data_IF_604400369915
#
_entry.id   IF_604400369915
#
_cell.length_a   1.000
_cell.length_b   1.000
_cell.length_c   1.000
_cell.angle_alpha   90.00
_cell.angle_beta   90.00
_cell.angle_gamma   90.00
#
_symmetry.space_group_name_H-M   'P 1'
#
loop_
_entity.id
_entity.type
_entity.pdbx_description
1 polymer ?
#
# COMPACT_ATOMS: atom_id res chain seq x y z
N UNK A 1 -30.12 -43.97 15.71
CA UNK A 1 -28.38 -42.99 15.63
C UNK A 1 -28.69 -42.10 14.74
N UNK A 2 -29.13 -40.76 15.41
CA UNK A 2 -29.68 -39.87 14.59
C UNK A 2 -28.44 -39.03 14.43
N UNK A 3 -27.96 -38.83 13.70
CA UNK A 3 -26.87 -37.70 13.37
C UNK A 3 -27.63 -36.28 12.92
N UNK A 4 -27.15 -35.49 14.07
CA UNK A 4 -27.46 -33.74 13.44
C UNK A 4 -26.66 -33.54 12.75
N UNK A 5 -26.93 -33.22 11.52
CA UNK A 5 -26.41 -31.93 11.03
C UNK A 5 -26.25 -30.53 11.11
N UNK A 6 -24.74 -29.85 11.64
CA UNK A 6 -24.99 -28.35 12.05
C UNK A 6 -24.74 -27.67 10.54
N UNK A 7 -25.59 -26.52 10.65
CA UNK A 7 -25.29 -25.94 9.62
C UNK A 7 -23.87 -25.20 9.64
N UNK A 8 -23.50 -25.53 8.25
CA UNK A 8 -21.85 -24.87 7.93
C UNK A 8 -22.06 -23.47 8.29
N UNK A 9 -21.03 -22.86 8.62
CA UNK A 9 -21.20 -21.34 8.38
C UNK A 9 -20.18 -21.11 7.27
N UNK A 10 -20.40 -19.88 6.44
CA UNK A 10 -19.54 -19.66 5.41
C UNK A 10 -17.84 -19.42 6.11
N UNK A 11 -17.57 -20.58 5.46
CA UNK A 11 -16.22 -20.66 6.31
C UNK A 11 -15.09 -19.31 6.06
N UNK A 12 -14.71 -18.71 6.76
CA UNK A 12 -13.48 -17.74 7.08
C UNK A 12 -12.44 -18.82 5.84
N UNK A 13 -12.68 -17.50 4.89
CA UNK A 13 -10.67 -18.56 4.13
C UNK A 13 -9.55 -17.88 3.94
N UNK A 14 -9.20 -17.95 5.28
CA UNK A 14 -7.39 -18.12 5.62
C UNK A 14 -7.08 -19.23 4.14
N UNK A 15 -6.17 -18.57 3.42
CA UNK A 15 -5.52 -19.17 2.95
C UNK A 15 -3.73 -19.07 2.85
N UNK A 16 -3.37 -20.32 3.38
CA UNK A 16 -1.43 -20.62 3.64
C UNK A 16 -1.65 -21.36 2.67
N UNK A 17 -0.68 -20.00 1.60
CA UNK A 17 0.15 -20.91 0.79
C UNK A 17 1.58 -20.76 1.06
N UNK A 18 2.33 -21.92 1.29
CA UNK A 18 3.76 -22.49 1.32
C UNK A 18 4.10 -22.25 -0.60
N UNK A 19 5.07 -21.45 -0.69
CA UNK A 19 5.99 -21.00 -1.99
C UNK A 19 7.19 -21.77 -1.78
N UNK A 20 7.38 -22.89 -2.47
CA UNK A 20 8.42 -22.93 -2.34
C UNK A 20 8.81 -22.22 -4.07
N UNK A 21 9.75 -21.40 -4.12
CA UNK A 21 9.69 -20.69 -5.26
C UNK A 21 11.57 -20.82 -5.52
N UNK A 22 11.54 -21.77 -5.88
CA UNK A 22 13.31 -21.51 -6.88
C UNK A 22 13.11 -20.91 -8.49
N UNK A 23 13.02 -19.40 -7.89
CA UNK A 23 13.33 -18.63 -8.45
C UNK A 23 14.74 -17.89 -9.01
N UNK A 24 15.18 -18.21 -9.88
CA UNK A 24 16.56 -17.69 -9.80
C UNK A 24 15.96 -16.66 -10.54
N UNK A 25 15.84 -15.27 -9.61
CA UNK A 25 15.86 -14.03 -9.19
C UNK A 25 16.68 -13.33 -10.24
N UNK A 26 17.29 -13.03 -11.65
CA UNK A 26 17.83 -12.59 -12.19
C UNK A 26 17.57 -10.96 -11.74
N UNK A 27 18.30 -10.15 -10.88
CA UNK A 27 18.19 -8.43 -10.35
C UNK A 27 17.88 -7.56 -11.71
N UNK A 28 16.91 -7.90 -12.57
CA UNK A 28 16.23 -6.60 -12.94
C UNK A 28 14.87 -6.44 -12.31
N UNK A 29 15.00 -6.34 -10.78
CA UNK A 29 13.49 -5.16 -10.63
C UNK A 29 13.29 -4.17 -11.61
N UNK A 30 12.88 -4.40 -12.67
CA UNK A 30 12.10 -3.37 -13.67
C UNK A 30 11.04 -3.38 -12.83
N UNK A 31 10.77 -2.29 -12.11
CA UNK A 31 9.14 -1.45 -11.73
C UNK A 31 8.37 -2.58 -12.30
N UNK A 32 7.36 -3.31 -11.87
CA UNK A 32 6.57 -3.74 -12.43
C UNK A 32 5.66 -2.57 -12.95
N UNK A 33 5.03 -3.13 -13.57
CA UNK A 33 3.85 -1.88 -14.43
C UNK A 33 3.04 -1.36 -13.50
N UNK A 34 3.76 0.33 -13.32
CA UNK A 34 2.52 0.65 -12.27
C UNK A 34 1.72 1.16 -12.93
N UNK A 35 0.38 0.37 -12.75
CA UNK A 35 -1.10 0.65 -13.11
C UNK A 35 -1.61 -0.60 -13.01
N UNK A 36 -2.59 -0.57 -13.90
CA UNK A 36 -3.84 -1.60 -13.45
C UNK A 36 -3.29 -2.69 -15.12
N UNK A 37 -2.97 -3.38 -14.86
CA UNK A 37 -2.67 -4.62 -15.64
C UNK A 37 -3.86 -5.66 -15.99
N UNK A 38 -3.95 -5.40 -17.39
CA UNK A 38 -5.09 -5.95 -18.50
C UNK A 38 -5.72 -7.47 -17.94
N UNK A 39 -6.49 -8.30 -17.76
CA UNK A 39 -6.13 -9.68 -18.12
C UNK A 39 -6.47 -10.21 -19.39
N UNK A 40 -5.48 -10.83 -19.93
CA UNK A 40 -5.29 -11.55 -21.04
C UNK A 40 -5.57 -13.10 -21.06
N UNK A 41 -5.80 -13.57 -19.94
CA UNK A 41 -6.78 -15.12 -19.32
C UNK A 41 -4.71 -15.44 -18.71
N UNK A 42 -3.77 -14.46 -17.66
CA UNK A 42 -2.98 -14.86 -16.95
C UNK A 42 -3.28 -14.67 -15.88
N UNK A 43 -4.05 -14.12 -15.36
CA UNK A 43 -4.47 -13.80 -14.00
C UNK A 43 -5.43 -15.33 -13.58
N UNK A 44 -5.22 -16.12 -12.58
CA UNK A 44 -5.78 -17.24 -12.26
C UNK A 44 -6.57 -17.15 -10.42
N UNK A 45 -6.84 -18.38 -10.43
CA UNK A 45 -7.83 -17.74 -9.04
C UNK A 45 -6.56 -19.08 -8.05
N UNK A 46 -7.22 -18.76 -7.09
CA UNK A 46 -6.30 -20.15 -5.57
C UNK A 46 -6.27 -20.97 -6.27
N UNK A 47 -6.70 -21.91 -7.28
CA UNK A 47 -6.96 -23.31 -7.72
C UNK A 47 -5.87 -23.24 -9.02
N UNK A 48 -5.23 -22.41 -9.23
CA UNK A 48 -4.61 -22.08 -10.35
C UNK A 48 -5.60 -22.17 -11.97
N UNK A 49 -6.67 -21.91 -12.05
CA UNK A 49 -7.65 -21.88 -12.93
C UNK A 49 -8.00 -20.43 -13.73
N UNK A 50 -7.74 -20.32 -14.66
CA UNK A 50 -7.87 -18.79 -15.61
C UNK A 50 -9.03 -18.19 -14.66
N UNK A 51 -8.87 -17.23 -14.37
CA UNK A 51 -10.27 -16.21 -14.19
C UNK A 51 -10.62 -14.80 -14.42
N UNK A 52 -11.26 -15.29 -15.64
CA UNK A 52 -11.64 -14.22 -16.27
C UNK A 52 -13.02 -13.37 -15.79
N UNK A 53 -13.38 -13.34 -14.40
CA UNK A 53 -14.16 -12.29 -13.88
C UNK A 53 -13.39 -11.11 -13.25
N UNK A 54 -11.92 -11.29 -13.36
CA UNK A 54 -11.17 -10.15 -12.64
C UNK A 54 -10.58 -9.14 -14.30
N UNK A 55 -10.90 -8.50 -14.37
CA UNK A 55 -10.69 -7.22 -15.69
C UNK A 55 -9.33 -7.06 -15.48
N UNK A 56 -8.57 -6.29 -14.55
CA UNK A 56 -7.62 -5.50 -14.14
C UNK A 56 -7.37 -5.81 -12.88
N UNK A 57 -5.80 -6.21 -12.63
CA UNK A 57 -5.46 -6.29 -11.55
C UNK A 57 -4.05 -5.19 -11.72
N UNK A 58 -4.45 -4.41 -10.12
CA UNK A 58 -3.27 -3.84 -9.62
C UNK A 58 -2.56 -4.40 -8.39
N UNK A 59 -1.47 -4.13 -8.74
CA UNK A 59 -0.38 -4.74 -7.14
C UNK A 59 0.17 -3.82 -7.05
N UNK A 60 -0.15 -3.64 -5.21
CA UNK A 60 0.70 -2.84 -4.52
C UNK A 60 1.01 -3.12 -3.34
N UNK A 61 1.67 -2.55 -2.33
CA UNK A 61 2.67 -3.07 -1.42
C UNK A 61 1.47 -3.16 -0.37
N UNK A 62 1.40 -4.38 0.02
CA UNK A 62 0.37 -5.07 1.18
C UNK A 62 -1.24 -4.97 0.98
N UNK A 63 -1.58 -4.69 -0.20
CA UNK A 63 -2.53 -4.35 -1.11
C UNK A 63 -2.94 -5.04 -2.76
N UNK A 64 -3.35 -6.00 -3.18
CA UNK A 64 -3.38 -5.78 -4.25
C UNK A 64 -4.89 -5.77 -4.84
N UNK A 65 -5.70 -5.00 -5.79
CA UNK A 65 -7.15 -4.64 -6.48
C UNK A 65 -7.36 -5.34 -7.77
N UNK A 66 -8.44 -5.79 -7.59
CA UNK A 66 -8.76 -6.86 -8.96
C UNK A 66 -10.32 -6.14 -8.91
N UNK A 67 -10.05 -5.17 -10.32
CA UNK A 67 -11.16 -4.97 -11.03
C UNK A 67 -12.64 -5.99 -11.38
N UNK A 68 -13.58 -6.11 -11.55
CA UNK A 68 -14.85 -6.95 -11.81
C UNK A 68 -15.65 -6.04 -12.82
N UNK A 69 -16.61 -6.91 -13.72
CA UNK A 69 -18.10 -6.09 -14.07
C UNK A 69 -18.70 -5.46 -13.00
N UNK A 70 -18.76 -5.98 -11.99
CA UNK A 70 -19.99 -5.22 -10.69
C UNK A 70 -19.21 -4.94 -9.30
N UNK A 71 -18.05 -4.54 -9.30
CA UNK A 71 -16.92 -4.06 -8.67
C UNK A 71 -15.80 -3.74 -8.32
N UNK A 72 -15.07 -4.05 -7.51
CA UNK A 72 -13.77 -4.41 -7.22
C UNK A 72 -13.10 -5.58 -5.82
N UNK A 73 -12.25 -5.91 -5.51
CA UNK A 73 -11.74 -6.34 -4.71
C UNK A 73 -10.47 -5.87 -4.00
N UNK A 74 -10.40 -5.94 -2.67
CA UNK A 74 -8.98 -5.74 -2.16
C UNK A 74 -8.82 -7.22 -1.61
N UNK A 75 -7.76 -7.24 -1.73
CA UNK A 75 -6.84 -8.65 -1.56
C UNK A 75 -5.82 -7.97 -0.78
N UNK A 76 -5.53 -8.23 0.61
CA UNK A 76 -4.89 -7.47 1.29
C UNK A 76 -3.56 -8.71 1.95
N UNK A 77 -2.65 -8.37 2.52
CA UNK A 77 -1.89 -9.56 2.68
C UNK A 77 -0.57 -8.90 3.66
N UNK A 78 -0.09 -10.32 4.45
CA UNK A 78 0.82 -9.69 5.40
C UNK A 78 1.89 -10.83 5.32
N UNK A 79 2.96 -10.57 5.25
CA UNK A 79 4.24 -11.38 5.08
C UNK A 79 4.40 -11.90 6.45
N UNK A 80 4.98 -12.87 6.66
CA UNK A 80 5.71 -13.53 7.87
C UNK A 80 6.80 -14.14 7.60
N UNK A 81 8.25 -13.78 7.88
CA UNK A 81 9.43 -14.48 7.76
C UNK A 81 9.56 -15.36 9.06
N UNK A 82 9.68 -16.49 8.50
CA UNK A 82 10.13 -17.89 9.24
C UNK A 82 11.30 -17.65 10.08
N UNK A 83 11.47 -18.12 11.28
CA UNK A 83 12.48 -17.82 12.03
C UNK A 83 13.43 -19.11 11.26
N UNK A 84 14.41 -18.33 10.34
CA UNK A 84 15.41 -19.08 9.41
C UNK A 84 16.91 -18.32 9.88
N UNK A 85 16.94 -19.80 10.82
CA UNK A 85 18.76 -19.79 11.27
C UNK A 85 19.35 -20.56 10.12
N UNK A 86 20.78 -20.23 9.71
CA UNK A 86 21.10 -21.15 9.21
C UNK A 86 21.24 -22.49 9.86
N UNK A 87 20.41 -23.99 9.16
CA UNK A 87 20.84 -25.17 9.85
C UNK A 87 21.34 -25.26 9.42
N UNK A 88 22.94 -25.43 10.42
CA UNK A 88 24.28 -26.27 10.18
C UNK A 88 23.77 -27.59 9.23
N UNK A 89 23.94 -27.66 8.65
CA UNK A 89 24.31 -29.09 7.84
C UNK A 89 23.70 -29.49 6.96
N UNK A 90 22.39 -28.25 6.12
CA UNK A 90 21.55 -29.17 4.59
C UNK A 90 22.53 -28.97 3.55
N UNK A 91 23.14 -29.97 3.33
CA UNK A 91 23.92 -30.34 2.15
C UNK A 91 23.47 -29.68 0.54
N UNK A 92 22.43 -29.12 0.48
CA UNK A 92 21.59 -28.48 -0.41
C UNK A 92 21.79 -27.30 -0.87
N UNK A 93 22.94 -26.28 0.31
CA UNK A 93 23.21 -24.61 0.02
C UNK A 93 24.35 -24.64 -0.73
N UNK A 94 25.15 -25.42 -0.33
CA UNK A 94 26.47 -25.51 -0.81
C UNK A 94 27.22 -24.53 0.19
N UNK A 95 28.37 -24.25 0.10
CA UNK A 95 29.48 -23.57 1.06
C UNK A 95 29.80 -22.36 0.16
N UNK A 96 29.84 -21.15 0.54
CA UNK A 96 30.99 -20.15 0.42
C UNK A 96 32.18 -20.04 0.13
N UNK A 97 32.99 -19.21 -0.65
CA UNK A 97 34.39 -19.33 -0.92
C UNK A 97 35.20 -19.21 0.42
N UNK A 98 34.43 -18.84 1.59
CA UNK A 98 35.09 -18.77 3.02
C UNK A 98 34.77 -20.56 3.49
N UNK A 99 34.51 -21.38 3.08
CA UNK A 99 33.92 -22.54 3.85
C UNK A 99 32.77 -22.27 4.73
N UNK A 100 31.66 -21.22 4.35
CA UNK A 100 31.11 -21.16 5.34
C UNK A 100 29.87 -21.12 4.44
N UNK A 101 28.56 -22.21 5.13
CA UNK A 101 27.08 -22.90 5.04
C UNK A 101 26.74 -21.05 4.18
N UNK A 102 25.96 -21.00 2.88
CA UNK A 102 25.52 -20.33 2.44
C UNK A 102 23.62 -20.22 3.20
N UNK A 103 23.53 -19.52 4.18
CA UNK A 103 22.15 -19.31 4.51
C UNK A 103 21.12 -19.73 3.02
N UNK A 104 20.29 -20.88 3.43
CA UNK A 104 19.01 -20.98 2.65
C UNK A 104 17.94 -19.96 2.20
N UNK A 105 17.21 -19.85 1.71
CA UNK A 105 16.10 -18.80 1.45
C UNK A 105 14.83 -18.98 2.70
N UNK A 106 15.28 -17.93 3.24
CA UNK A 106 14.59 -17.61 4.25
C UNK A 106 12.61 -18.44 4.37
N UNK A 107 11.50 -18.96 4.26
CA UNK A 107 10.71 -19.11 3.75
C UNK A 107 10.15 -18.37 4.66
N UNK A 108 8.99 -17.49 4.11
CA UNK A 108 8.17 -16.52 4.02
C UNK A 108 7.02 -16.77 3.30
N UNK A 109 5.96 -16.97 4.96
CA UNK A 109 4.07 -17.19 4.51
C UNK A 109 3.36 -15.77 4.06
N UNK A 110 2.70 -15.76 3.51
CA UNK A 110 1.58 -14.87 3.38
C UNK A 110 0.46 -15.27 3.61
N UNK A 111 -0.25 -14.23 4.47
CA UNK A 111 -1.33 -14.54 4.81
C UNK A 111 -2.52 -13.26 3.88
N UNK A 112 -3.67 -13.89 3.20
CA UNK A 112 -4.41 -13.27 2.29
C UNK A 112 -5.60 -13.06 2.97
N UNK A 113 -6.09 -11.59 2.69
CA UNK A 113 -7.40 -11.39 3.14
C UNK A 113 -8.61 -10.69 2.18
N UNK A 114 -9.19 -11.39 1.44
CA UNK A 114 -10.20 -10.80 0.46
C UNK A 114 -11.52 -9.92 0.85
N UNK A 115 -11.35 -8.54 0.28
CA UNK A 115 -12.70 -7.88 0.67
C UNK A 115 -13.21 -7.22 -0.70
N UNK A 116 -14.78 -8.45 -0.84
CA UNK A 116 -15.34 -7.40 -2.02
C UNK A 116 -16.02 -7.11 -1.96
N UNK A 117 -15.99 -6.01 -2.72
CA UNK A 117 -17.20 -4.58 -2.93
C UNK A 117 -17.51 -4.69 -3.99
N UNK A 118 -18.88 -4.49 -4.24
CA UNK A 118 -19.97 -4.73 -4.75
C UNK A 118 -20.89 -3.80 -5.38
N UNK A 119 -21.04 -3.30 -6.81
CA UNK A 119 -22.04 -1.83 -6.97
C UNK A 119 -23.63 -2.41 -6.46
N UNK A 120 -24.25 -2.50 -5.54
CA UNK A 120 -25.52 -2.80 -5.67
C UNK A 120 -26.48 -2.21 -6.64
N UNK A 121 -27.22 -3.04 -7.05
CA UNK A 121 -28.17 -2.62 -8.10
C UNK A 121 -27.29 -1.41 -9.26
N UNK A 122 -26.13 -1.82 -9.07
CA UNK A 122 -24.98 -1.52 -10.41
C UNK A 122 -24.81 -1.61 -11.86
N UNK A 123 -25.20 -1.08 -12.67
CA UNK A 123 -25.09 -1.84 -14.45
C UNK A 123 -23.69 -2.39 -14.63
N UNK A 124 -24.22 -4.11 -14.57
CA UNK A 124 -23.17 -4.93 -14.89
C UNK A 124 -22.56 -4.60 -16.71
N UNK A 125 -23.17 -4.13 -17.08
CA UNK A 125 -22.63 -3.49 -18.56
C UNK A 125 -22.07 -2.30 -19.00
N UNK A 126 -21.37 -1.84 -17.48
CA UNK A 126 -21.04 -0.16 -17.76
C UNK A 126 -20.44 -0.41 -18.83
N UNK A 127 -20.11 0.92 -19.30
CA UNK A 127 -18.84 0.93 -20.56
C UNK A 127 -17.15 1.24 -19.87
N UNK A 128 -16.45 0.19 -19.94
CA UNK A 128 -14.65 0.46 -19.41
C UNK A 128 -14.05 1.62 -20.77
N UNK A 129 -13.80 2.54 -20.16
CA UNK A 129 -12.78 3.36 -19.94
C UNK A 129 -11.25 3.41 -19.40
N UNK A 130 -10.64 3.68 -20.61
CA UNK A 130 -9.27 3.38 -20.13
C UNK A 130 -8.41 4.04 -20.88
N UNK A 131 -7.72 4.35 -19.53
CA UNK A 131 -6.62 6.24 -20.15
C UNK A 131 -5.06 5.78 -19.64
N UNK A 132 -4.24 6.36 -19.86
CA UNK A 132 -2.78 6.60 -19.81
C UNK A 132 -2.54 4.72 -19.73
N UNK A 133 -2.40 4.03 -21.13
CA UNK A 133 -1.98 3.09 -21.63
C UNK A 133 -0.61 2.86 -21.39
N UNK A 134 0.37 1.80 -20.93
CA UNK A 134 2.14 1.82 -20.69
C UNK A 134 2.17 1.80 -21.88
N UNK A 135 3.71 2.66 -22.16
CA UNK A 135 4.33 2.32 -23.78
C UNK A 135 4.85 0.24 -23.61
N UNK A 136 5.48 0.14 -22.49
CA UNK A 136 5.32 -0.78 -22.43
C UNK A 136 4.44 -2.38 -22.26
N UNK A 137 4.50 -3.72 -22.56
CA UNK A 137 3.97 -4.40 -22.45
C UNK A 137 4.64 -5.68 -21.85
N UNK A 138 3.81 -6.41 -21.14
CA UNK A 138 4.36 -8.28 -20.14
C UNK A 138 3.95 -9.19 -21.74
N UNK A 139 4.71 -10.23 -21.87
CA UNK A 139 4.04 -11.42 -22.29
C UNK A 139 4.23 -12.25 -21.03
N UNK A 140 3.14 -13.24 -20.52
CA UNK A 140 3.19 -14.04 -19.83
C UNK A 140 2.84 -15.37 -20.75
N UNK A 141 3.86 -16.38 -20.14
CA UNK A 141 4.45 -17.74 -20.72
C UNK A 141 4.34 -18.53 -19.27
N UNK A 142 3.30 -18.89 -18.75
CA UNK A 142 3.18 -19.57 -17.29
C UNK A 142 2.15 -20.96 -17.82
N UNK A 143 2.39 -21.98 -16.98
CA UNK A 143 1.10 -23.04 -17.11
C UNK A 143 -0.11 -22.66 -17.05
N UNK A 144 -0.95 -21.64 -16.05
CA UNK A 144 -1.68 -21.54 -16.88
C UNK A 144 -2.34 -20.61 -17.89
N UNK A 145 -1.26 -19.61 -18.92
CA UNK A 145 -1.44 -19.15 -20.08
C UNK A 145 -0.96 -20.36 -20.91
N UNK A 146 -0.33 -21.14 -20.67
CA UNK A 146 -0.08 -22.64 -21.58
C UNK A 146 0.90 -21.87 -22.94
N UNK A 147 1.63 -22.94 -23.90
CA UNK A 147 2.28 -22.37 -24.72
C UNK A 147 2.04 -20.81 -25.51
N UNK A 148 0.64 -20.70 -25.83
CA UNK A 148 0.66 -19.46 -26.71
C UNK A 148 0.33 -18.48 -25.89
N UNK A 149 0.67 -18.64 -24.52
CA UNK A 149 0.69 -17.07 -23.73
C UNK A 149 -0.14 -16.06 -23.70
N UNK A 150 -0.15 -15.15 -22.31
CA UNK A 150 -0.75 -14.31 -22.82
C UNK A 150 0.21 -12.82 -22.98
N UNK A 151 0.07 -12.19 -24.31
CA UNK A 151 1.31 -11.44 -25.13
C UNK A 151 0.47 -10.10 -25.06
N UNK A 152 1.58 -9.07 -25.49
CA UNK A 152 1.02 -7.51 -25.73
C UNK A 152 0.11 -6.88 -24.35
N UNK A 153 0.16 -7.59 -22.90
CA UNK A 153 -0.66 -7.06 -21.88
C UNK A 153 0.12 -6.22 -21.36
N UNK A 154 -1.22 -4.99 -21.31
CA UNK A 154 -0.90 -3.75 -20.89
C UNK A 154 -1.26 -3.11 -19.74
N UNK A 155 -0.98 -2.15 -19.30
CA UNK A 155 -1.42 -1.44 -18.22
C UNK A 155 -1.85 -0.09 -18.63
N UNK A 156 -2.96 0.14 -17.65
CA UNK A 156 -3.61 1.42 -17.55
C UNK A 156 -3.25 2.48 -16.64
N UNK A 157 -3.04 3.67 -16.30
CA UNK A 157 -3.57 4.56 -14.72
C UNK A 157 -4.59 4.86 -14.86
N UNK A 158 -5.46 4.78 -15.37
CA UNK A 158 -6.82 4.94 -14.74
C UNK A 158 -8.21 4.15 -15.93
N UNK A 159 -8.80 3.47 -15.21
CA UNK A 159 -9.98 2.60 -15.36
C UNK A 159 -11.55 2.97 -15.15
N UNK A 160 -12.49 3.88 -16.06
CA UNK A 160 -13.37 4.38 -15.63
C UNK A 160 -14.58 3.54 -16.23
N UNK A 161 -15.64 3.19 -14.96
CA UNK A 161 -16.91 2.54 -15.46
C UNK A 161 -17.61 3.60 -15.40
N UNK A 162 -18.25 3.99 -16.49
CA UNK A 162 -19.59 4.69 -16.92
C UNK A 162 -21.00 4.16 -16.70
N UNK A 163 -21.41 5.44 -16.24
CA UNK A 163 -22.86 4.71 -15.50
C UNK A 163 -23.23 3.76 -15.15
N UNK A 164 -22.70 3.38 -13.64
CA UNK A 164 -22.57 2.20 -12.68
C UNK A 164 -23.85 2.34 -11.98
N UNK A 165 -24.56 3.44 -12.19
CA UNK A 165 -25.41 3.96 -11.47
C UNK A 165 -26.11 5.21 -12.53
N UNK A 166 -27.32 5.40 -12.53
CA UNK A 166 -27.86 6.37 -13.79
C UNK A 166 -26.87 7.53 -13.57
N UNK A 167 -26.19 8.03 -14.36
CA UNK A 167 -25.48 9.25 -14.18
C UNK A 167 -24.24 9.60 -13.05
N UNK A 168 -23.94 8.07 -13.07
CA UNK A 168 -22.76 8.16 -11.85
C UNK A 168 -21.66 7.14 -12.43
N UNK A 169 -20.90 7.86 -12.21
CA UNK A 169 -19.30 6.87 -12.69
C UNK A 169 -18.33 6.47 -11.67
N UNK A 170 -17.71 5.34 -11.73
CA UNK A 170 -16.55 4.67 -10.72
C UNK A 170 -15.34 4.75 -11.66
N UNK A 171 -14.43 5.54 -10.89
CA UNK A 171 -12.88 6.07 -11.58
C UNK A 171 -11.80 5.00 -10.64
N UNK A 172 -11.42 4.35 -10.87
CA UNK A 172 -10.15 3.92 -10.46
C UNK A 172 -8.88 4.75 -10.80
N UNK A 173 -8.18 5.03 -9.83
CA UNK A 173 -6.67 5.19 -10.42
C UNK A 173 -5.40 4.79 -9.40
N UNK A 174 -4.23 4.86 -10.43
CA UNK A 174 -3.26 4.31 -9.95
C UNK A 174 -2.48 5.18 -10.17
N UNK A 175 -1.23 5.77 -8.98
CA UNK A 175 0.10 6.19 -9.37
C UNK A 175 1.15 6.04 -8.21
N UNK A 176 1.42 6.98 -8.00
CA UNK A 176 2.93 7.43 -7.16
C UNK A 176 2.01 7.49 -5.54
N UNK A 177 0.90 7.81 -5.17
CA UNK A 177 0.23 7.59 -3.82
C UNK A 177 -0.63 6.18 -4.10
N UNK A 178 -0.12 5.18 -4.40
CA UNK A 178 -1.13 3.84 -4.97
C UNK A 178 -2.41 4.24 -5.08
N UNK A 179 -2.94 2.75 -4.91
CA UNK A 179 -4.80 2.90 -5.66
C UNK A 179 -5.61 3.84 -4.84
N UNK A 180 -6.53 4.68 -5.90
CA UNK A 180 -7.70 4.81 -5.02
C UNK A 180 -8.75 4.89 -6.23
N UNK A 181 -9.95 5.13 -5.65
CA UNK A 181 -11.15 5.11 -6.69
C UNK A 181 -12.04 6.26 -6.28
N UNK A 182 -12.49 7.17 -7.52
CA UNK A 182 -13.42 8.30 -7.31
C UNK A 182 -14.84 8.05 -7.60
N UNK A 183 -16.28 7.95 -6.90
CA UNK A 183 -17.39 8.07 -7.36
C UNK A 183 -17.45 9.36 -8.07
N UNK A 184 -18.00 9.47 -9.51
CA UNK A 184 -17.90 11.00 -9.76
C UNK A 184 -19.88 10.84 -9.92
N UNK A 185 -20.59 11.86 -9.61
CA UNK A 185 -21.63 12.01 -9.62
C UNK A 185 -22.41 13.27 -10.64
N UNK A 186 -23.01 12.61 -11.72
CA UNK A 186 -22.95 13.77 -13.15
C UNK A 186 -24.48 14.72 -12.08
N UNK A 187 -24.53 15.86 -13.02
CA UNK A 187 -26.02 16.58 -12.69
C UNK A 187 -27.08 16.09 -12.08
N UNK A 188 -27.67 14.97 -13.11
CA UNK A 188 -28.91 13.75 -12.81
C UNK A 188 -28.60 13.16 -12.07
N UNK A 189 -27.35 12.39 -11.30
CA UNK A 189 -27.14 11.73 -10.91
C UNK A 189 -27.61 11.94 -9.19
N UNK A 190 -28.34 10.57 -8.81
CA UNK A 190 -28.66 10.68 -7.64
C UNK A 190 -27.94 9.93 -6.27
N UNK A 191 -27.28 10.65 -5.71
CA UNK A 191 -26.14 10.25 -4.36
C UNK A 191 -26.75 9.07 -3.88
N UNK A 192 -28.29 8.72 -3.81
CA UNK A 192 -28.63 7.72 -2.64
C UNK A 192 -28.66 6.45 -3.45
N UNK A 193 -27.83 6.82 -5.10
CA UNK A 193 -28.30 5.19 -5.77
C UNK A 193 -26.56 4.51 -5.60
N UNK A 194 -26.05 5.44 -5.14
CA UNK A 194 -24.05 4.81 -4.88
C UNK A 194 -24.30 3.75 -3.85
N UNK A 195 -24.43 2.89 -3.91
CA UNK A 195 -24.46 1.42 -2.84
C UNK A 195 -23.57 0.50 -3.56
N UNK A 196 -22.30 0.23 -2.19
CA UNK A 196 -21.61 -1.17 -2.14
C UNK A 196 -22.65 -2.03 -0.95
N UNK A 197 -22.01 -3.09 -1.59
CA UNK A 197 -21.94 -4.06 -0.41
C UNK A 197 -20.97 -4.87 -0.13
N UNK A 198 -19.91 -5.02 1.19
CA UNK A 198 -18.81 -5.59 1.49
C UNK A 198 -19.39 -7.10 1.77
N UNK A 199 -18.47 -8.07 1.33
CA UNK A 199 -18.34 -9.42 1.21
C UNK A 199 -16.91 -10.06 2.09
N UNK A 200 -17.19 -10.95 2.90
CA UNK A 200 -16.02 -11.18 3.68
C UNK A 200 -15.45 -10.59 4.95
N UNK A 201 -16.05 -9.23 4.70
CA UNK A 201 -15.68 -8.45 6.48
C UNK A 201 -16.70 -7.80 6.46
N UNK A 202 -16.64 -7.03 8.10
CA UNK A 202 -17.51 -6.29 8.60
C UNK A 202 -17.67 -4.98 8.73
N UNK A 203 -18.11 -3.95 8.38
CA UNK A 203 -17.98 -2.46 8.50
C UNK A 203 -18.45 -2.03 9.46
N UNK A 204 -18.04 -0.70 9.68
CA UNK A 204 -18.55 0.56 10.67
C UNK A 204 -17.97 1.54 10.52
N UNK A 205 -18.37 2.90 10.61
CA UNK A 205 -18.18 3.87 10.49
C UNK A 205 -16.97 4.35 12.17
N UNK A 206 -15.57 4.96 11.99
CA UNK A 206 -14.85 5.13 13.00
C UNK A 206 -15.68 6.34 13.92
N UNK A 207 -14.64 6.81 15.06
CA UNK A 207 -14.82 8.20 15.83
C UNK A 207 -14.59 9.39 15.01
N UNK A 208 -13.82 9.25 13.98
CA UNK A 208 -13.86 10.45 13.13
C UNK A 208 -13.57 10.20 11.83
N UNK A 209 -15.28 9.78 11.59
CA UNK A 209 -15.84 9.59 10.05
C UNK A 209 -15.24 8.61 9.19
N UNK A 210 -14.09 8.00 9.45
CA UNK A 210 -13.26 7.45 8.31
C UNK A 210 -14.13 5.61 8.45
N UNK A 211 -14.44 5.04 7.18
CA UNK A 211 -14.86 3.97 6.91
C UNK A 211 -14.21 2.72 7.36
N UNK A 212 -13.98 1.87 8.38
CA UNK A 212 -13.24 0.60 8.99
C UNK A 212 -14.31 -0.30 8.61
N UNK A 213 -13.00 -1.55 7.97
CA UNK A 213 -13.63 -2.92 7.02
C UNK A 213 -12.83 -3.89 8.30
N UNK A 214 -13.57 -4.41 9.03
CA UNK A 214 -12.85 -5.35 9.81
C UNK A 214 -13.08 -6.84 9.45
N UNK A 215 -11.64 -8.04 10.20
CA UNK A 215 -12.09 -9.14 9.49
C UNK A 215 -11.63 -9.73 10.94
N UNK A 216 -11.39 -11.25 11.13
CA UNK A 216 -10.98 -11.84 12.51
C UNK A 216 -9.19 -11.18 12.56
N UNK A 217 -8.39 -10.85 11.85
CA UNK A 217 -6.86 -10.88 12.10
C UNK A 217 -6.65 -9.54 11.34
N UNK A 218 -7.64 -8.26 11.35
CA UNK A 218 -6.96 -7.57 11.09
C UNK A 218 -7.98 -6.59 10.35
N UNK A 219 -7.92 -5.11 10.11
CA UNK A 219 -8.72 -4.04 9.70
C UNK A 219 -8.17 -3.39 8.32
N UNK A 220 -8.89 -2.77 7.46
CA UNK A 220 -8.68 -1.58 6.47
C UNK A 220 -9.37 -0.24 7.00
N UNK A 221 -8.67 0.28 7.06
CA UNK A 221 -9.24 1.95 7.19
C UNK A 221 -9.86 2.64 5.66
N UNK A 222 -10.66 2.73 5.06
CA UNK A 222 -10.66 4.05 4.13
C UNK A 222 -11.19 5.26 4.51
N UNK A 223 -10.28 6.62 4.76
CA UNK A 223 -10.06 8.03 4.96
C UNK A 223 -11.63 8.63 4.62
N UNK A 224 -11.56 9.32 5.57
CA UNK A 224 -13.17 10.18 4.86
C UNK A 224 -12.68 11.00 3.78
N UNK A 225 -13.70 11.26 2.30
CA UNK A 225 -13.33 11.08 1.27
C UNK A 225 -12.76 13.02 1.34
N UNK A 226 -12.09 12.95 0.39
CA UNK A 226 -11.91 14.13 0.11
C UNK A 226 -12.89 14.67 -0.93
N UNK A 227 -13.67 15.57 -0.71
CA UNK A 227 -14.79 15.62 -1.80
C UNK A 227 -14.59 16.99 -2.36
N UNK A 228 -15.23 17.20 -3.13
CA UNK A 228 -15.30 18.38 -4.05
C UNK A 228 -16.52 18.99 -5.20
N UNK A 229 -16.94 19.72 -5.25
CA UNK A 229 -18.34 20.34 -6.55
C UNK A 229 -17.39 20.84 -7.49
N UNK A 230 -17.20 20.31 -9.06
CA UNK A 230 -16.65 21.02 -10.21
C UNK A 230 -18.08 21.27 -10.56
N UNK A 231 -18.25 22.97 -10.84
CA UNK A 231 -18.59 23.77 -11.66
C UNK A 231 -17.92 24.51 -12.40
N UNK A 232 -18.16 25.15 -13.26
CA UNK A 232 -17.37 25.95 -14.33
C UNK A 232 -15.97 25.87 -14.11
N UNK A 233 -15.59 24.93 -14.02
CA UNK A 233 -13.59 24.15 -13.95
C UNK A 233 -13.32 24.79 -12.69
N UNK A 234 -14.10 25.38 -12.07
CA UNK A 234 -13.76 25.56 -10.31
C UNK A 234 -14.04 23.89 -9.66
N UNK A 235 -13.21 24.41 -8.62
CA UNK A 235 -12.80 22.71 -7.40
C UNK A 235 -13.38 23.75 -6.17
N UNK A 236 -14.42 23.34 -5.80
CA UNK A 236 -14.95 23.80 -4.33
C UNK A 236 -15.06 22.18 -3.50
N UNK A 237 -14.18 22.09 -2.29
CA UNK A 237 -14.12 21.17 -1.49
C UNK A 237 -15.85 21.45 -0.97
N UNK A 238 -16.08 20.38 -0.35
CA UNK A 238 -17.26 20.11 0.28
C UNK A 238 -17.38 18.86 1.47
N UNK A 239 -17.95 18.48 2.33
CA UNK A 239 -18.41 17.31 2.95
C UNK A 239 -18.69 16.17 2.69
N UNK A 240 -18.26 15.01 3.05
CA UNK A 240 -18.88 14.16 3.03
C UNK A 240 -18.71 13.04 3.88
N UNK A 241 -19.72 11.97 3.70
CA UNK A 241 -19.42 11.12 5.17
C UNK A 241 -19.96 10.07 4.41
N UNK A 242 -19.52 8.58 4.92
CA UNK A 242 -20.09 7.44 5.02
C UNK A 242 -21.58 7.17 5.26
N UNK A 243 -22.50 6.71 4.70
CA UNK A 243 -23.82 6.18 4.31
C UNK A 243 -23.85 4.84 5.22
N UNK A 244 -23.59 4.33 6.69
CA UNK A 244 -23.63 2.79 6.63
C UNK A 244 -24.80 1.90 6.87
N UNK A 245 -25.37 1.13 6.13
CA UNK A 245 -26.40 0.55 5.86
C UNK A 245 -26.24 -0.67 7.21
N UNK A 246 -27.26 -1.29 7.85
CA UNK A 246 -27.40 -2.44 9.05
C UNK A 246 -27.30 -3.56 7.93
N UNK A 247 -27.24 -3.72 6.84
CA UNK A 247 -27.74 -4.78 5.66
C UNK A 247 -25.64 -4.84 5.46
N UNK A 248 -24.72 -4.58 6.12
CA UNK A 248 -23.26 -4.34 5.65
C UNK A 248 -23.01 -3.62 3.89
N UNK A 249 -24.12 -2.78 4.03
CA UNK A 249 -23.80 -2.17 2.81
C UNK A 249 -23.56 -0.75 2.87
N UNK A 250 -22.53 0.20 2.15
CA UNK A 250 -22.40 1.67 2.68
C UNK A 250 -22.76 2.43 0.59
N UNK A 251 -22.76 3.84 1.06
CA UNK A 251 -22.72 4.76 -0.33
C UNK A 251 -22.11 6.05 0.89
N UNK A 252 -22.21 7.04 0.42
CA UNK A 252 -22.33 8.39 1.26
C UNK A 252 -23.35 9.43 1.15
N UNK A 253 -22.78 10.42 2.16
CA UNK A 253 -23.37 11.24 2.77
C UNK A 253 -23.38 13.00 2.60
N UNK A 254 -24.30 13.61 2.24
CA UNK A 254 -23.78 14.99 2.21
C UNK A 254 -25.06 15.91 2.10
N UNK A 255 -24.77 16.90 2.71
CA UNK A 255 -26.16 17.71 2.68
C UNK A 255 -25.86 19.84 1.45
N UNK A 256 -24.43 19.44 1.28
CA UNK A 256 -23.89 20.61 0.98
C UNK A 256 -24.19 20.63 -0.48
N UNK A 257 -24.21 19.40 -1.62
CA UNK A 257 -24.69 19.33 -2.66
C UNK A 257 -25.00 20.37 -3.51
N UNK A 258 -24.79 21.25 -4.38
CA UNK A 258 -25.35 21.89 -5.66
C UNK A 258 -26.31 21.24 -6.62
N UNK A 259 -27.45 21.78 -6.59
CA UNK A 259 -28.30 20.92 -8.53
C UNK A 259 -27.60 21.23 -9.52
N UNK A 260 -27.26 20.84 -10.24
CA UNK A 260 -26.63 20.97 -11.28
C UNK A 260 -25.37 20.66 -11.52
N UNK A 261 -24.48 20.59 -10.36
CA UNK A 261 -22.69 20.30 -10.22
C UNK A 261 -22.61 18.75 -10.11
N UNK A 262 -21.13 18.80 -10.72
CA UNK A 262 -20.70 17.02 -10.78
C UNK A 262 -19.79 17.65 -9.25
N UNK A 263 -20.30 16.05 -8.75
CA UNK A 263 -19.50 15.76 -7.31
C UNK A 263 -18.54 14.94 -7.23
N UNK A 264 -17.93 14.82 -7.23
CA UNK A 264 -16.49 13.62 -7.20
C UNK A 264 -15.96 13.48 -5.50
N UNK A 265 -16.38 12.45 -5.03
CA UNK A 265 -16.16 11.84 -3.46
C UNK A 265 -14.87 10.68 -4.02
N UNK A 266 -13.69 10.79 -3.17
CA UNK A 266 -11.95 10.43 -3.20
C UNK A 266 -12.09 9.96 -2.37
N UNK A 267 -12.61 8.61 -1.37
CA UNK A 267 -12.22 8.03 -0.47
C UNK A 267 -11.00 7.14 -1.05
N UNK A 268 -9.92 7.29 -0.28
CA UNK A 268 -8.64 6.06 0.13
C UNK A 268 -8.15 5.53 1.21
N UNK A 269 -7.82 4.23 0.58
CA UNK A 269 -7.56 3.40 1.92
C UNK A 269 -6.18 3.94 2.53
N UNK A 270 -6.28 3.97 4.09
CA UNK A 270 -4.99 3.60 4.60
C UNK A 270 -4.98 2.70 5.01
N UNK A 271 -3.54 2.11 4.40
CA UNK A 271 -2.80 0.66 4.33
C UNK A 271 -2.34 0.51 5.83
N UNK A 272 -1.58 1.36 6.54
CA UNK A 272 -1.41 1.62 7.74
C UNK A 272 -1.64 2.63 8.18
N UNK A 273 -1.31 2.58 9.88
CA UNK A 273 -1.07 3.89 10.74
C UNK A 273 -0.19 3.48 11.76
N UNK A 274 0.51 4.56 12.28
CA UNK A 274 1.38 4.01 13.71
C UNK A 274 2.12 5.26 14.01
N UNK A 275 2.11 5.28 15.20
CA UNK A 275 3.15 6.51 15.50
C UNK A 275 4.32 5.92 16.41
N UNK A 276 5.25 6.93 15.85
CA UNK A 276 6.76 7.16 16.13
C UNK A 276 6.84 7.91 17.11
N UNK A 277 7.58 7.95 18.04
CA UNK A 277 8.06 9.04 18.78
C UNK A 277 8.70 8.42 20.27
N UNK A 278 8.28 9.32 21.15
CA UNK A 278 8.87 9.31 22.83
C UNK A 278 7.95 9.67 23.42
N UNK A 279 8.52 10.44 25.01
CA UNK A 279 8.16 11.04 25.63
C UNK A 279 8.54 12.73 25.41
N UNK A 280 9.10 13.53 24.08
CA UNK A 280 9.53 14.74 24.48
C UNK A 280 8.40 15.37 22.82
N UNK A 281 8.87 16.03 22.42
CA UNK A 281 8.98 16.67 21.36
C UNK A 281 9.19 15.85 19.87
N UNK A 282 8.50 15.39 19.01
CA UNK A 282 8.73 13.92 17.90
C UNK A 282 8.14 14.77 16.85
N UNK A 283 8.86 15.57 15.76
CA UNK A 283 8.49 15.94 14.24
C UNK A 283 9.18 15.78 13.12
N UNK A 284 8.03 14.49 12.56
CA UNK A 284 8.22 14.43 11.28
C UNK A 284 8.35 15.51 9.70
N UNK A 285 9.56 15.40 9.11
CA UNK A 285 9.55 16.76 8.25
C UNK A 285 9.91 15.91 6.56
N UNK A 286 10.46 14.74 7.05
CA UNK A 286 10.37 13.99 4.98
C UNK A 286 10.15 12.43 5.39
N UNK A 287 9.57 12.52 4.19
CA UNK A 287 9.54 10.34 3.81
C UNK A 287 9.75 10.26 2.43
N UNK A 288 10.35 8.94 2.46
CA UNK A 288 10.94 8.48 1.11
C UNK A 288 10.45 7.03 1.09
N UNK A 289 10.59 6.59 0.37
CA UNK A 289 10.31 5.27 -0.40
C UNK A 289 11.56 4.25 -0.75
N UNK A 290 12.10 3.54 -0.52
CA UNK A 290 12.45 2.85 -1.40
C UNK A 290 12.23 1.61 -2.38
N UNK A 291 13.00 0.57 -3.33
CA UNK A 291 12.38 -0.07 -4.05
C UNK A 291 11.41 -1.26 -3.49
N UNK A 292 11.57 -1.84 -2.48
CA UNK A 292 10.60 -2.83 -1.34
C UNK A 292 9.67 -1.82 -0.79
N UNK A 293 9.17 -1.42 -1.03
CA UNK A 293 8.31 -0.02 -0.15
C UNK A 293 8.42 0.41 1.24
N UNK A 294 9.61 -0.05 1.53
CA UNK A 294 10.04 0.59 3.05
C UNK A 294 9.59 1.90 3.07
N UNK A 295 8.79 2.26 3.92
CA UNK A 295 9.06 3.69 3.91
C UNK A 295 10.50 4.56 5.62
N UNK A 296 11.08 5.50 4.94
CA UNK A 296 11.79 6.01 5.73
C UNK A 296 10.98 7.74 6.08
N UNK A 297 11.34 7.89 7.05
CA UNK A 297 10.79 9.39 8.11
C UNK A 297 12.00 9.63 8.52
N UNK A 298 12.11 10.95 8.61
CA UNK A 298 13.28 12.01 9.18
C UNK A 298 12.39 12.76 9.66
N UNK A 299 12.79 13.60 10.36
CA UNK A 299 12.53 14.47 11.32
C UNK A 299 13.40 15.31 12.76
N UNK A 300 13.10 16.09 13.75
CA UNK A 300 13.70 16.28 14.91
C UNK A 300 12.99 15.52 16.00
N UNK A 301 13.91 15.48 17.01
CA UNK A 301 13.13 15.09 18.01
C UNK A 301 13.70 15.49 19.52
N UNK A 302 12.83 15.89 21.13
CA UNK A 302 13.33 15.91 21.74
C UNK A 302 13.53 14.40 23.02
N UNK A 303 13.72 13.57 22.49
CA UNK A 303 12.53 12.14 23.05
C UNK A 303 13.95 11.42 23.08
N UNK A 304 14.76 10.95 24.32
CA UNK A 304 15.16 10.23 24.90
C UNK A 304 15.52 8.77 24.69
N UNK A 305 14.10 8.04 24.74
CA UNK A 305 14.01 6.82 24.25
C UNK A 305 12.78 6.19 23.55
N UNK A 306 13.15 5.66 23.04
CA UNK A 306 11.93 4.62 21.85
C UNK A 306 12.34 5.12 20.82
N UNK A 307 13.24 5.75 20.09
CA UNK A 307 13.36 6.69 19.03
C UNK A 307 14.68 5.56 18.12
N UNK A 308 15.57 5.20 18.89
CA UNK A 308 16.63 4.17 18.41
C UNK A 308 16.44 2.74 18.68
N UNK A 309 17.09 2.18 17.20
CA UNK A 309 17.18 0.46 17.75
C UNK A 309 18.54 0.36 18.49
N UNK A 310 18.43 -1.03 19.16
CA UNK A 310 19.71 -1.06 19.62
C UNK A 310 20.65 -1.67 17.91
N UNK A 311 22.13 -1.18 18.40
CA UNK A 311 22.74 -1.47 17.35
C UNK A 311 22.80 -0.79 16.00
N UNK A 312 21.70 0.72 16.17
CA UNK A 312 21.64 1.65 14.59
C UNK A 312 22.86 2.27 15.03
N UNK A 313 22.92 3.09 14.19
CA UNK A 313 24.02 4.23 14.06
C UNK A 313 24.62 5.21 14.79
N UNK A 314 23.66 5.56 15.63
CA UNK A 314 23.48 6.46 17.14
C UNK A 314 22.25 6.07 17.21
N UNK A 315 22.39 5.35 19.04
CA UNK A 315 21.50 5.09 19.87
C UNK A 315 21.55 6.03 21.04
N UNK A 316 21.95 7.12 20.60
CA UNK A 316 22.08 8.29 22.04
C UNK A 316 21.71 8.94 21.86
N UNK A 317 20.38 9.89 22.61
CA UNK A 317 19.87 11.07 22.31
C UNK A 317 21.06 12.05 23.11
N UNK A 318 21.43 13.15 22.35
CA UNK A 318 22.31 13.85 22.74
C UNK A 318 22.29 15.41 23.43
N UNK A 319 20.94 15.56 23.75
CA UNK A 319 20.55 16.19 24.42
C UNK A 319 20.08 17.95 23.69
N UNK A 320 18.98 18.51 23.81
CA UNK A 320 18.83 19.79 22.86
C UNK A 320 17.77 19.19 22.12
N UNK A 321 18.07 19.23 20.46
CA UNK A 321 17.27 18.09 19.65
C UNK A 321 18.37 17.57 18.49
N UNK A 322 17.76 16.33 18.52
CA UNK A 322 18.29 15.89 17.60
C UNK A 322 17.65 15.18 16.16
N UNK A 323 17.98 14.87 15.09
CA UNK A 323 17.79 14.61 13.70
C UNK A 323 17.27 13.30 14.05
N UNK A 324 16.78 12.69 13.59
CA UNK A 324 16.23 11.28 13.67
C UNK A 324 15.73 10.50 12.09
N UNK A 325 16.36 9.57 11.96
CA UNK A 325 15.75 8.21 10.88
C UNK A 325 14.87 7.43 10.83
N UNK A 326 14.04 6.79 11.10
CA UNK A 326 13.05 5.56 10.59
C UNK A 326 12.62 4.94 9.75
N UNK A 327 12.75 3.47 9.96
CA UNK A 327 12.74 2.95 8.59
C UNK A 327 11.42 1.72 8.96
N UNK A 328 10.43 1.91 8.43
CA UNK A 328 9.25 0.99 8.44
C UNK A 328 8.86 0.02 7.31
N UNK A 329 8.97 -1.35 7.40
CA UNK A 329 8.31 -2.40 5.97
C UNK A 329 7.30 -1.32 5.77
N UNK A 330 6.43 -2.08 4.76
CA UNK A 330 5.32 -2.36 4.07
C UNK A 330 3.98 -2.50 4.90
N UNK A 331 4.28 -2.91 6.00
CA UNK A 331 3.30 -3.67 7.12
C UNK A 331 3.04 -1.92 8.22
N UNK A 332 3.89 -1.33 8.41
CA UNK A 332 4.01 -0.35 8.98
C UNK A 332 4.95 -0.64 10.60
N UNK A 333 5.84 -1.94 10.52
CA UNK A 333 6.66 -2.49 11.45
C UNK A 333 7.77 -1.47 10.90
N UNK A 334 7.78 -1.38 12.63
CA UNK A 334 9.59 -0.28 12.48
C UNK A 334 10.39 -1.36 12.36
N UNK A 335 11.53 -1.41 11.78
CA UNK A 335 12.69 -2.60 11.08
C UNK A 335 13.88 -1.92 11.73
N UNK A 336 14.28 -0.16 12.09
CA UNK A 336 15.38 0.36 12.81
C UNK A 336 14.94 1.87 12.73
N UNK A 337 15.54 2.15 13.74
CA UNK A 337 15.23 3.99 14.25
C UNK A 337 16.76 4.15 14.77
N UNK A 338 16.86 5.51 14.19
CA UNK A 338 18.57 6.00 15.03
C UNK A 338 18.31 7.22 14.79
N UNK A 339 19.43 7.77 15.65
CA UNK A 339 19.30 9.67 15.69
C UNK A 339 20.36 9.66 15.11
N UNK A 340 20.60 10.91 14.93
CA UNK A 340 21.67 11.71 14.34
C UNK A 340 22.17 13.09 14.90
N UNK A 341 22.95 13.76 15.18
CA UNK A 341 23.67 14.96 15.49
C UNK A 341 24.56 15.09 16.89
N UNK A 342 24.53 15.92 17.66
CA UNK A 342 25.82 16.14 18.59
C UNK A 342 25.27 16.92 19.71
N UNK A 343 25.81 17.72 20.51
CA UNK A 343 25.26 18.06 21.53
C UNK A 343 24.54 19.20 21.61
N UNK A 344 24.17 20.02 20.41
CA UNK A 344 23.35 20.64 20.32
C UNK A 344 21.80 20.67 19.40
N UNK A 345 21.48 21.68 18.50
CA UNK A 345 20.36 21.54 17.79
C UNK A 345 20.86 21.02 16.33
N UNK A 346 19.94 19.86 16.02
CA UNK A 346 20.41 19.22 14.77
C UNK A 346 19.20 19.10 14.41
N UNK A 347 18.10 19.22 12.84
CA UNK A 347 17.10 19.28 12.37
C UNK A 347 17.46 18.85 11.08
N UNK A 348 16.73 17.50 10.30
CA UNK A 348 16.27 16.93 9.32
C UNK A 348 15.71 17.75 8.67
N UNK A 349 15.22 18.14 7.72
CA UNK A 349 14.47 18.83 6.84
C UNK A 349 13.79 17.97 5.53
N UNK A 350 14.36 16.84 5.68
CA UNK A 350 13.89 15.66 4.52
C UNK A 350 14.94 15.52 3.89
N UNK A 351 14.40 14.28 3.14
CA UNK A 351 14.96 12.92 3.15
C UNK A 351 14.80 12.01 1.56
N UNK A 352 15.61 11.76 0.72
CA UNK A 352 15.23 11.28 -0.28
C UNK A 352 16.11 9.44 -0.24
N UNK A 353 15.32 8.78 -0.70
CA UNK A 353 15.93 6.96 -0.91
C UNK A 353 16.37 6.84 -1.85
N UNK A 354 17.58 6.07 -2.97
CA UNK A 354 17.45 5.36 -3.92
C UNK A 354 16.69 3.84 -3.92
N UNK A 355 16.28 3.17 -5.09
CA UNK A 355 15.47 2.05 -5.49
C UNK A 355 16.49 0.97 -4.27
N UNK A 356 17.76 1.40 -4.19
CA UNK A 356 18.40 0.52 -3.30
C UNK A 356 18.45 0.55 -1.68
N UNK A 357 17.96 1.98 -1.30
CA UNK A 357 18.03 2.21 0.07
C UNK A 357 19.04 2.82 0.20
N UNK A 358 19.93 3.26 -0.02
CA UNK A 358 21.03 3.99 0.36
C UNK A 358 19.63 5.40 0.17
N UNK A 359 20.26 6.57 1.60
CA UNK A 359 19.43 7.51 1.77
C UNK A 359 20.78 9.05 1.90
N UNK A 360 19.47 10.05 1.50
CA UNK A 360 20.31 11.24 1.56
C UNK A 360 18.77 12.06 2.47
N UNK A 361 19.80 12.95 3.47
CA UNK A 361 19.35 13.45 4.42
C UNK A 361 20.14 15.25 4.23
N UNK A 362 19.09 15.85 4.43
CA UNK A 362 19.41 17.57 4.30
C UNK A 362 18.58 17.85 5.61
N UNK A 363 19.33 19.05 6.04
CA UNK A 363 19.18 19.81 6.92
C UNK A 363 20.40 20.92 8.05
N UNK A 364 19.90 20.91 9.10
CA UNK A 364 20.92 21.78 9.68
C UNK A 364 21.31 21.71 10.99
N UNK A 365 23.08 21.61 11.34
CA UNK A 365 23.22 21.46 12.84
C UNK A 365 23.95 22.71 13.36
N UNK A 366 23.23 22.81 14.90
CA UNK A 366 23.97 23.83 15.25
C UNK A 366 25.20 23.19 16.55
N UNK A 367 25.77 21.93 16.55
CA UNK A 367 26.59 21.39 17.09
C UNK A 367 27.62 21.11 16.19
N UNK A 368 28.96 21.29 16.65
CA UNK A 368 30.28 21.55 16.54
C UNK A 368 30.44 20.57 15.40
N UNK A 369 30.70 20.81 14.54
CA UNK A 369 31.52 20.27 13.25
C UNK A 369 32.22 18.83 13.27
N UNK A 370 32.72 18.24 14.78
CA UNK A 370 33.36 17.06 15.45
C UNK A 370 32.44 15.52 15.26
N UNK A 371 31.32 16.22 15.25
CA UNK A 371 30.93 14.42 14.41
C UNK A 371 30.77 14.24 12.97
N UNK A 372 32.01 12.97 13.54
CA UNK A 372 32.45 12.83 12.17
C UNK A 372 31.96 11.09 12.18
N UNK A 373 31.60 10.40 11.20
CA UNK A 373 31.50 8.83 10.82
C UNK A 373 32.54 8.89 10.75
N UNK A 374 32.82 7.27 11.37
CA UNK A 374 34.16 6.50 11.32
C UNK A 374 33.96 6.16 9.59
N UNK A 375 34.45 6.91 8.82
CA UNK A 375 34.85 6.34 7.24
C UNK A 375 34.46 7.30 6.78
N UNK A 376 33.97 8.81 6.90
CA UNK A 376 34.17 10.08 6.80
C UNK A 376 35.72 11.06 6.10
N UNK A 377 35.88 10.77 4.94
CA UNK A 377 37.76 11.75 5.03
C UNK A 377 36.79 13.13 4.17
N UNK A 378 36.72 14.56 5.08
CA UNK A 378 35.73 15.71 4.60
C UNK A 378 37.18 15.71 3.50
N UNK A 379 36.80 16.46 2.29
CA UNK A 379 37.32 17.09 0.69
C UNK A 379 37.85 18.00 2.11
N UNK A 380 39.28 18.43 1.86
CA UNK A 380 39.84 19.37 2.55
C UNK A 380 39.33 20.86 1.33
N UNK A 381 38.54 21.47 1.59
CA UNK A 381 38.48 22.62 0.68
C UNK A 381 39.78 23.98 1.31
N UNK A 382 40.41 23.70 0.53
CA UNK A 382 41.58 24.33 0.38
C UNK A 382 40.76 26.21 0.43
N UNK A 383 41.16 26.87 1.92
CA UNK A 383 40.73 27.93 1.93
C UNK A 383 41.03 28.80 1.01
N UNK A 384 40.41 29.75 0.34
CA UNK A 384 40.46 31.15 -0.34
C UNK A 384 39.06 32.33 0.15
N UNK A 385 39.34 33.57 1.18
CA UNK A 385 38.69 34.07 1.36
C UNK A 385 37.61 34.72 0.42
#
# INVERSE_FOLDING_TARGET
MLIRSTPIQPAMRTLIILFNLLATFSLFAGIGPTGFTENKGQIHDQFRKPNPSVLYLFNGAGMNVQLTNNGFAYDTYTMEEGEGGPTVGDPAHGIDEMGRPIPGPIPTTYRFHRIDLRFVNGNPGAEILREGESEDYTNYYTDVTGEAGATFVRSYSTITYRDVWPDIDVRFNCGENGFKYDVIVRPNGNLSDVRFSVEGSEIRESLKGSMVISWADGELEESIPESWVEEDWKKSPINVGYAIGRDGTFGFRTEERTEGSVLVIDPSPIMWGTYYGGAGIDVGTGTALDGSNNAYVTGHTNSAMNMATAGSFDATYNQSSDGFIVKMNEAGTRLWGTYFGGASTDIANDIASDQVGKLAVVGYTSSDLRYRHPGYVPEQRDGQL
#
